data_IF_665096846915
#
_entry.id   IF_665096846915
#
_cell.length_a   1.000
_cell.length_b   1.000
_cell.length_c   1.000
_cell.angle_alpha   90.00
_cell.angle_beta   90.00
_cell.angle_gamma   90.00
#
_symmetry.space_group_name_H-M   'P 1'
#
loop_
_entity.id
_entity.type
_entity.pdbx_description
1 polymer ?
#
# COMPACT_ATOMS: atom_id res chain seq x y z
N UNK A 1 5.20 4.55 -0.23
CA UNK A 1 3.76 4.97 -0.16
C UNK A 1 2.94 5.20 -1.34
N UNK A 2 1.53 5.15 -1.89
CA UNK A 2 1.41 5.84 -2.90
C UNK A 2 -0.41 6.00 -2.59
N UNK A 3 -0.59 7.40 -2.71
CA UNK A 3 -1.90 7.55 -2.30
C UNK A 3 -2.98 7.66 -3.56
N UNK A 4 -3.85 6.89 -3.50
CA UNK A 4 -4.47 7.20 -4.88
C UNK A 4 -6.53 6.94 -4.75
N UNK A 5 -6.97 7.47 -5.71
CA UNK A 5 -8.41 7.92 -5.03
C UNK A 5 -9.30 7.93 -6.57
N UNK A 6 -10.23 6.91 -6.37
CA UNK A 6 -11.28 7.03 -7.36
C UNK A 6 -11.92 8.07 -8.05
N UNK A 7 -12.21 8.77 -9.77
CA UNK A 7 -12.41 9.40 -10.65
C UNK A 7 -13.80 9.14 -10.56
N UNK A 8 -14.82 9.75 -9.88
CA UNK A 8 -16.50 9.96 -10.11
C UNK A 8 -16.89 10.08 -11.44
N UNK A 9 -16.04 10.81 -12.02
CA UNK A 9 -16.69 11.12 -13.06
C UNK A 9 -16.39 9.87 -14.41
N UNK A 10 -15.67 9.54 -14.43
CA UNK A 10 -14.56 8.88 -15.43
C UNK A 10 -14.66 6.90 -14.79
N UNK A 11 -14.76 7.15 -14.20
CA UNK A 11 -14.63 5.49 -13.72
C UNK A 11 -12.87 4.98 -13.30
N UNK A 12 -12.09 5.57 -13.35
CA UNK A 12 -10.60 5.81 -13.11
C UNK A 12 -10.24 6.02 -12.01
N UNK A 13 -8.83 5.85 -11.95
CA UNK A 13 -7.74 5.86 -10.84
C UNK A 13 -7.11 6.84 -11.06
N UNK A 14 -6.86 8.03 -9.90
CA UNK A 14 -6.44 9.49 -10.07
C UNK A 14 -5.13 9.21 -9.01
N UNK A 15 -3.81 8.80 -9.29
CA UNK A 15 -2.57 9.29 -8.01
C UNK A 15 -2.76 10.57 -7.51
N UNK A 16 -2.79 10.93 -6.17
CA UNK A 16 -3.02 12.03 -5.40
C UNK A 16 -1.37 12.30 -5.52
N UNK A 17 -0.92 13.78 -6.32
CA UNK A 17 0.09 14.41 -5.86
C UNK A 17 0.93 14.38 -4.76
N UNK A 18 1.16 13.12 -4.43
CA UNK A 18 1.71 13.52 -2.93
C UNK A 18 3.38 13.04 -3.03
N UNK A 19 3.96 13.57 -1.99
CA UNK A 19 5.27 13.56 -1.88
C UNK A 19 5.41 11.93 -1.55
N UNK A 20 6.28 11.07 -2.37
CA UNK A 20 6.17 9.76 -1.88
C UNK A 20 6.96 9.69 -0.64
N UNK A 21 6.07 8.87 0.69
CA UNK A 21 6.83 8.84 1.81
C UNK A 21 7.33 7.38 2.03
N UNK A 22 8.48 7.45 2.12
CA UNK A 22 9.08 5.95 2.54
C UNK A 22 9.35 5.67 3.72
N UNK A 23 8.48 4.64 4.69
CA UNK A 23 8.76 4.26 5.80
C UNK A 23 9.78 3.17 6.38
N UNK A 24 11.02 4.05 6.79
CA UNK A 24 11.88 3.46 7.09
C UNK A 24 11.65 3.09 9.06
N UNK A 25 12.55 1.28 8.87
CA UNK A 25 12.27 1.20 10.25
C UNK A 25 13.88 0.99 11.39
N UNK A 26 14.32 1.51 11.37
CA UNK A 26 15.92 1.16 11.60
C UNK A 26 16.33 0.22 12.56
N UNK A 27 15.72 0.08 13.21
CA UNK A 27 15.66 -1.02 14.72
C UNK A 27 14.36 -1.65 15.22
N UNK A 28 14.05 -2.92 14.00
CA UNK A 28 13.45 -3.70 14.41
C UNK A 28 12.97 -4.16 15.68
N UNK A 29 13.76 -4.16 16.80
CA UNK A 29 13.81 -4.43 18.26
C UNK A 29 13.18 -3.41 18.36
N UNK A 30 13.84 -1.95 18.33
CA UNK A 30 13.41 -0.88 19.65
C UNK A 30 11.95 -0.63 19.18
N UNK A 31 11.71 -0.71 20.61
CA UNK A 31 9.91 0.04 21.02
C UNK A 31 9.62 1.28 20.51
N UNK A 32 10.77 1.87 20.86
CA UNK A 32 10.73 3.51 20.28
C UNK A 32 10.48 4.06 18.67
N UNK A 33 11.61 2.82 17.78
CA UNK A 33 11.38 2.94 16.77
C UNK A 33 10.09 2.92 15.90
N UNK A 34 9.39 1.56 16.72
CA UNK A 34 8.05 0.94 16.34
C UNK A 34 7.34 2.00 16.75
N UNK A 35 7.04 2.92 17.96
CA UNK A 35 6.17 3.48 17.93
C UNK A 35 6.40 4.77 17.23
N UNK A 36 7.68 5.15 16.92
CA UNK A 36 7.46 6.53 16.12
C UNK A 36 7.25 6.10 14.53
N UNK A 37 7.39 4.99 14.12
CA UNK A 37 6.67 4.41 12.70
C UNK A 37 5.53 3.71 12.80
N UNK A 38 4.96 4.16 13.67
CA UNK A 38 3.37 4.26 14.18
C UNK A 38 3.00 5.68 14.39
N UNK A 39 3.48 6.11 14.77
CA UNK A 39 3.11 7.80 14.83
C UNK A 39 2.98 8.55 13.17
N UNK A 40 3.99 7.86 12.64
CA UNK A 40 4.02 8.45 11.44
C UNK A 40 3.17 8.11 10.60
N UNK A 41 2.68 6.56 10.30
CA UNK A 41 1.93 6.14 9.49
C UNK A 41 0.56 6.71 10.20
N UNK A 42 0.02 6.73 11.42
CA UNK A 42 -0.91 7.83 11.67
C UNK A 42 -0.81 9.09 11.26
N UNK A 43 -0.09 9.60 11.19
CA UNK A 43 -0.52 10.67 10.94
C UNK A 43 -0.74 11.05 9.25
N UNK A 44 0.76 10.34 8.56
CA UNK A 44 0.01 10.17 6.87
C UNK A 44 -1.27 9.67 6.46
N UNK A 45 -2.13 8.91 7.79
CA UNK A 45 -3.02 8.38 6.97
C UNK A 45 -4.33 9.62 7.49
N UNK A 46 -4.02 10.87 8.61
CA UNK A 46 -4.73 11.41 9.24
C UNK A 46 -4.88 12.52 7.28
N UNK A 47 -3.36 12.99 7.44
CA UNK A 47 -2.86 13.74 6.52
C UNK A 47 -3.94 13.65 4.96
N UNK A 48 -3.83 12.50 4.72
CA UNK A 48 -4.03 12.29 3.66
C UNK A 48 -5.60 11.48 2.97
N UNK A 49 -6.12 11.22 4.47
CA UNK A 49 -7.54 10.69 4.61
C UNK A 49 -7.82 9.38 4.06
N UNK A 50 -6.84 8.62 4.74
CA UNK A 50 -6.55 7.46 4.53
C UNK A 50 -7.64 6.32 4.75
N UNK A 51 -8.75 5.88 4.37
CA UNK A 51 -9.58 4.68 4.09
C UNK A 51 -9.04 3.74 4.48
N UNK A 52 -8.44 3.35 3.33
CA UNK A 52 -8.21 1.36 3.41
C UNK A 52 -6.34 1.88 3.11
N UNK A 53 -5.39 0.96 3.71
CA UNK A 53 -4.21 0.52 2.98
C UNK A 53 -4.47 -0.52 2.32
N UNK A 54 -3.53 -0.84 1.50
CA UNK A 54 -3.70 -2.37 0.49
C UNK A 54 -2.23 -2.37 0.07
N UNK A 55 -2.11 -3.95 0.78
CA UNK A 55 -0.70 -4.33 0.86
C UNK A 55 -0.53 -5.75 -0.12
N UNK A 56 0.35 -5.83 -0.73
CA UNK A 56 0.50 -7.44 -1.44
C UNK A 56 1.12 -7.98 -0.88
N UNK A 57 0.21 -8.97 -0.34
CA UNK A 57 0.75 -10.21 0.41
C UNK A 57 2.03 -10.59 -0.02
N UNK A 58 3.07 -10.91 0.81
CA UNK A 58 4.43 -11.40 1.03
C UNK A 58 4.82 -13.11 1.06
N UNK A 59 5.55 -13.62 0.81
CA UNK A 59 5.41 -14.80 0.53
C UNK A 59 6.29 -14.99 2.42
N UNK A 60 5.73 -16.06 3.41
CA UNK A 60 6.33 -16.00 4.36
C UNK A 60 7.46 -16.83 4.53
N UNK A 61 7.73 -18.10 3.89
CA UNK A 61 8.30 -19.24 3.49
C UNK A 61 9.05 -19.33 1.97
N UNK A 62 10.06 -19.45 2.17
CA UNK A 62 11.07 -19.89 1.17
C UNK A 62 12.03 -18.74 0.14
N UNK A 63 12.22 -18.76 -1.28
CA UNK A 63 13.51 -17.91 -1.16
C UNK A 63 12.76 -16.08 -1.81
N UNK A 64 11.59 -15.98 -1.71
CA UNK A 64 10.85 -15.13 -1.84
C UNK A 64 10.12 -14.09 -0.12
N UNK A 65 10.73 -15.28 0.47
CA UNK A 65 10.02 -14.66 1.91
C UNK A 65 10.37 -13.20 2.30
N UNK A 66 9.38 -12.69 2.31
CA UNK A 66 9.70 -11.26 3.07
C UNK A 66 10.57 -10.96 4.13
N UNK A 67 11.23 -10.07 4.75
CA UNK A 67 12.17 -9.66 5.70
C UNK A 67 11.51 -9.69 6.75
N UNK A 68 11.80 -9.92 8.31
CA UNK A 68 11.17 -9.69 9.60
C UNK A 68 11.09 -7.61 9.62
N UNK A 69 11.57 -7.14 9.56
CA UNK A 69 11.04 -5.80 8.80
C UNK A 69 9.97 -5.09 7.98
N UNK A 70 9.81 -5.75 6.72
CA UNK A 70 8.69 -6.10 6.45
C UNK A 70 7.50 -6.49 6.67
N UNK A 71 7.22 -7.64 7.70
CA UNK A 71 6.32 -8.27 8.37
C UNK A 71 6.01 -6.81 9.56
N UNK A 72 6.94 -6.59 10.13
CA UNK A 72 6.65 -5.82 11.37
C UNK A 72 6.20 -4.54 11.19
N UNK A 73 6.52 -3.84 9.68
CA UNK A 73 5.95 -2.78 8.93
C UNK A 73 4.60 -2.84 8.55
N UNK A 74 4.47 -4.11 8.10
CA UNK A 74 2.67 -4.07 7.81
C UNK A 74 2.15 -4.47 9.33
N UNK A 75 2.43 -5.02 10.14
CA UNK A 75 1.71 -5.02 11.88
C UNK A 75 1.26 -3.73 11.59
N UNK A 76 2.35 -2.36 11.59
CA UNK A 76 2.28 -1.67 12.10
C UNK A 76 1.10 -0.43 11.13
N UNK A 77 1.06 -1.07 10.46
CA UNK A 77 0.16 -0.69 8.93
C UNK A 77 -1.55 -0.82 9.83
N UNK A 78 -1.22 -2.01 10.32
CA UNK A 78 -2.26 -2.58 10.37
C UNK A 78 -3.39 -2.55 12.15
N UNK A 79 -2.21 -1.63 12.98
CA UNK A 79 -2.29 -1.20 13.86
C UNK A 79 -3.00 0.49 14.05
N UNK A 80 -2.45 1.15 13.04
CA UNK A 80 -3.33 2.47 12.50
C UNK A 80 -4.82 2.78 12.71
N UNK A 81 -4.80 3.57 13.63
CA UNK A 81 -6.36 4.09 14.02
C UNK A 81 -7.06 4.74 12.60
N UNK A 82 -8.52 4.51 12.68
CA UNK A 82 -9.44 4.98 11.27
C UNK A 82 -9.28 4.71 10.23
N UNK A 83 -8.47 3.39 9.75
CA UNK A 83 -8.01 3.23 8.28
C UNK A 83 -8.36 1.93 8.66
N UNK A 84 -8.52 0.91 8.03
CA UNK A 84 -8.87 -0.56 7.60
C UNK A 84 -7.08 -0.77 6.29
N UNK A 85 -6.87 -2.36 6.59
CA UNK A 85 -5.92 -2.57 5.82
C UNK A 85 -6.65 -4.13 5.28
N UNK A 86 -6.39 -4.46 3.61
CA UNK A 86 -6.32 -5.10 3.09
C UNK A 86 -5.33 -5.37 2.36
N UNK A 87 -5.42 -7.12 1.99
CA UNK A 87 -4.52 -7.57 1.59
C UNK A 87 -4.54 -8.51 0.21
N UNK A 88 -3.90 -8.07 -0.97
CA UNK A 88 -3.90 -8.56 -2.32
C UNK A 88 -2.86 -9.67 -2.55
N UNK A 89 -3.36 -10.56 -3.53
CA UNK A 89 -2.20 -11.64 -3.93
C UNK A 89 -1.77 -11.42 -5.08
N UNK A 90 -0.42 -11.43 -4.84
CA UNK A 90 0.48 -11.62 -6.19
C UNK A 90 -0.07 -12.33 -7.33
N UNK A 91 -0.80 -13.01 -7.21
CA UNK A 91 -1.28 -13.71 -8.06
C UNK A 91 -2.49 -13.11 -8.98
N UNK A 92 -3.40 -12.39 -8.27
CA UNK A 92 -4.25 -10.76 -8.56
C UNK A 92 -3.82 -10.21 -9.49
N UNK A 93 -2.75 -9.49 -8.47
CA UNK A 93 -1.93 -8.00 -8.74
C UNK A 93 -1.39 -8.42 -10.55
N UNK A 94 -1.23 -9.55 -10.97
CA UNK A 94 -0.34 -9.56 -12.17
C UNK A 94 -1.09 -9.88 -12.76
N UNK A 95 -2.44 -10.77 -12.69
CA UNK A 95 -3.71 -11.16 -13.59
C UNK A 95 -4.03 -9.43 -13.63
N UNK A 96 -4.47 -8.57 -12.90
CA UNK A 96 -5.05 -7.15 -12.97
C UNK A 96 -3.61 -6.25 -14.08
N UNK A 97 -2.66 -6.39 -13.92
CA UNK A 97 -1.53 -5.72 -14.57
C UNK A 97 -1.51 -5.97 -16.03
N UNK A 98 -1.97 -7.37 -16.12
CA UNK A 98 -1.96 -7.91 -17.96
C UNK A 98 -3.21 -7.47 -18.25
N UNK A 99 -4.14 -7.85 -17.79
CA UNK A 99 -5.64 -7.43 -18.59
C UNK A 99 -6.54 -6.40 -18.20
N UNK A 100 -6.57 -5.84 -17.15
CA UNK A 100 -7.11 -4.73 -16.77
C UNK A 100 -6.86 -3.48 -16.29
N UNK A 101 -5.18 -3.15 -16.25
CA UNK A 101 -4.58 -1.93 -16.02
C UNK A 101 -3.98 -1.69 -17.83
N UNK A 102 -4.65 -0.43 -18.22
CA UNK A 102 -4.08 0.38 -19.03
C UNK A 102 -2.67 0.70 -18.90
N UNK A 103 -2.45 1.71 -18.08
CA UNK A 103 -1.21 2.12 -18.31
C UNK A 103 -0.57 2.30 -16.83
N UNK A 104 0.40 2.78 -16.19
CA UNK A 104 1.00 3.18 -15.56
C UNK A 104 1.09 4.77 -15.63
N UNK A 105 1.13 5.36 -14.32
CA UNK A 105 1.46 7.13 -14.38
C UNK A 105 2.56 7.58 -15.18
N UNK A 106 3.08 8.15 -15.62
CA UNK A 106 4.39 8.80 -16.18
C UNK A 106 4.84 8.61 -14.68
N UNK A 107 6.26 9.06 -15.05
CA UNK A 107 7.54 8.70 -14.23
C UNK A 107 7.15 8.08 -12.65
N UNK A 108 6.16 7.04 -13.05
CA UNK A 108 6.63 6.58 -11.33
C UNK A 108 7.55 5.41 -11.48
N UNK A 109 8.35 5.81 -10.07
CA UNK A 109 9.75 5.01 -10.39
C UNK A 109 9.15 3.61 -10.00
N UNK A 110 10.23 2.66 -10.18
CA UNK A 110 9.48 1.17 -10.60
C UNK A 110 9.61 0.47 -9.37
N UNK A 111 10.31 1.10 -8.18
CA UNK A 111 9.85 0.23 -6.51
C UNK A 111 8.73 0.53 -6.29
N UNK A 112 7.95 1.74 -7.02
CA UNK A 112 6.46 2.01 -6.65
C UNK A 112 5.60 1.57 -7.63
N UNK A 113 6.00 0.53 -8.26
CA UNK A 113 4.87 -0.24 -9.41
C UNK A 113 3.86 -1.18 -8.74
N UNK A 114 4.17 -1.88 -7.36
CA UNK A 114 4.00 -2.70 -6.89
C UNK A 114 2.80 -2.20 -5.65
N UNK A 115 3.36 -1.21 -4.75
CA UNK A 115 2.19 -0.24 -4.22
C UNK A 115 0.66 0.46 -4.96
N UNK A 116 1.05 1.12 -6.50
CA UNK A 116 0.02 1.60 -7.30
C UNK A 116 -0.90 -0.23 -7.81
N UNK A 117 -0.19 -0.75 -8.23
CA UNK A 117 -1.03 -1.71 -8.58
C UNK A 117 -1.75 -2.29 -7.44
N UNK A 118 -1.54 -2.28 -6.12
CA UNK A 118 -2.27 -2.54 -5.08
C UNK A 118 -3.50 -1.72 -5.04
N UNK A 119 -3.29 -0.36 -4.94
CA UNK A 119 -4.01 1.01 -5.16
C UNK A 119 -5.16 0.94 -6.24
N UNK A 120 -4.71 0.55 -7.08
CA UNK A 120 -5.70 0.66 -8.42
C UNK A 120 -6.46 -0.30 -8.26
N UNK A 121 -5.75 -1.60 -8.29
CA UNK A 121 -6.60 -2.68 -8.15
C UNK A 121 -7.63 -3.01 -6.82
N UNK A 122 -7.26 -2.30 -5.81
CA UNK A 122 -8.40 -2.12 -4.98
C UNK A 122 -9.74 -1.05 -5.00
N UNK A 123 -9.68 -0.21 -5.80
CA UNK A 123 -10.27 1.02 -6.29
C UNK A 123 -11.38 0.42 -7.74
N UNK A 124 -10.78 -0.73 -8.77
CA UNK A 124 -11.24 -0.97 -9.87
C UNK A 124 -11.95 -1.54 -9.39
N UNK A 125 -11.17 -3.29 -8.95
CA UNK A 125 -12.26 -4.47 -8.34
C UNK A 125 -13.60 -4.53 -7.93
N UNK A 126 -14.36 -4.79 -8.08
CA UNK A 126 -16.02 -5.34 -7.30
C UNK A 126 -15.61 -5.58 -5.97
N UNK A 127 -16.46 -5.11 -5.13
CA UNK A 127 -16.62 -5.48 -4.22
C UNK A 127 -15.15 -5.80 -3.00
N UNK A 128 -14.34 -5.40 -3.73
CA UNK A 128 -12.68 -5.63 -2.72
C UNK A 128 -12.91 -5.26 -1.27
N UNK A 129 -13.27 -3.56 -1.50
CA UNK A 129 -13.34 -2.28 -0.65
C UNK A 129 -14.73 -2.40 0.39
N UNK A 130 -15.77 -3.72 -0.24
CA UNK A 130 -16.84 -3.78 0.85
C UNK A 130 -16.58 -4.24 1.95
#
# INVERSE_FOLDING_TARGET
>A
MVSLQQRHDEGGVEMLRLKTTRVVLEDDTSEADLRSVLADLQQFSRDHEIDVFVIKTRAKKGRMAGGAVSFKIETLIQLVEGSKTKFVSPVALSHFAKKDLDEYPEKLPVYLKNAFLSGAYALTKPGFLA
#
